data_IF_481083724838
#
_entry.id   IF_481083724838
#
_cell.length_a   1.000
_cell.length_b   1.000
_cell.length_c   1.000
_cell.angle_alpha   90.00
_cell.angle_beta   90.00
_cell.angle_gamma   90.00
#
_symmetry.space_group_name_H-M   'P 1'
#
loop_
_entity.id
_entity.type
_entity.pdbx_description
1 polymer ?
#
# COMPACT_ATOMS: atom_id res chain seq x y z
N UNK A 1 -6.45 14.38 15.64
CA UNK A 1 -6.99 13.08 16.14
C UNK A 1 -7.50 12.24 14.96
N UNK A 2 -7.95 12.92 13.91
CA UNK A 2 -8.47 12.23 12.73
C UNK A 2 -7.31 11.74 11.86
N UNK A 3 -6.86 10.52 12.14
CA UNK A 3 -5.76 9.94 11.37
C UNK A 3 -6.10 8.51 10.96
N UNK A 4 -6.48 8.35 9.69
CA UNK A 4 -6.84 7.03 9.18
C UNK A 4 -5.61 6.34 8.58
N UNK A 5 -5.14 6.86 7.45
CA UNK A 5 -3.98 6.29 6.79
C UNK A 5 -3.05 7.40 6.29
N UNK A 6 -1.75 7.14 6.34
CA UNK A 6 -0.77 8.13 5.90
C UNK A 6 0.23 7.50 4.94
N UNK A 7 1.01 8.36 4.28
CA UNK A 7 2.02 7.90 3.33
C UNK A 7 3.03 7.00 4.04
N UNK A 8 3.44 7.41 5.23
CA UNK A 8 4.40 6.62 6.01
C UNK A 8 3.84 5.23 6.30
N UNK A 9 2.51 5.15 6.39
CA UNK A 9 1.85 3.88 6.67
C UNK A 9 1.99 2.92 5.49
N UNK A 10 1.61 3.38 4.29
CA UNK A 10 1.70 2.52 3.10
C UNK A 10 3.14 2.04 2.89
N UNK A 11 4.09 2.89 3.27
CA UNK A 11 5.50 2.56 3.11
C UNK A 11 5.87 1.37 3.99
N UNK A 12 5.44 1.42 5.25
CA UNK A 12 5.73 0.34 6.19
C UNK A 12 5.16 -0.98 5.69
N UNK A 13 4.03 -0.91 4.99
CA UNK A 13 3.38 -2.11 4.46
C UNK A 13 4.15 -2.65 3.26
N UNK A 14 4.78 -1.74 2.52
CA UNK A 14 5.54 -2.13 1.33
C UNK A 14 6.88 -2.76 1.72
N UNK A 15 7.38 -2.40 2.90
CA UNK A 15 8.66 -2.93 3.38
C UNK A 15 8.45 -4.25 4.12
N UNK A 16 7.26 -4.41 4.71
CA UNK A 16 6.95 -5.63 5.46
C UNK A 16 7.11 -6.87 4.57
N UNK A 17 6.86 -6.69 3.28
CA UNK A 17 6.98 -7.79 2.33
C UNK A 17 8.44 -8.09 2.03
N UNK A 18 9.26 -7.04 2.04
CA UNK A 18 10.69 -7.18 1.76
C UNK A 18 11.34 -8.09 2.80
N UNK A 19 11.33 -7.64 4.05
CA UNK A 19 11.92 -8.41 5.14
C UNK A 19 12.83 -7.54 6.00
N UNK A 20 14.06 -7.35 5.53
CA UNK A 20 15.02 -6.53 6.25
C UNK A 20 16.00 -5.86 5.29
N UNK A 21 16.23 -4.57 5.49
CA UNK A 21 17.14 -3.82 4.64
C UNK A 21 17.23 -2.37 5.09
N UNK A 22 18.43 -1.95 5.46
CA UNK A 22 18.64 -0.57 5.92
C UNK A 22 19.21 0.28 4.79
N UNK A 23 18.83 -0.06 3.55
CA UNK A 23 19.31 0.69 2.39
C UNK A 23 18.32 1.79 2.01
N UNK A 24 17.81 1.70 0.78
CA UNK A 24 16.85 2.68 0.29
C UNK A 24 17.49 4.06 0.19
N UNK A 25 17.28 4.71 -0.94
CA UNK A 25 17.83 6.04 -1.17
C UNK A 25 16.73 6.98 -1.65
N UNK A 26 15.90 7.43 -0.72
CA UNK A 26 14.80 8.33 -1.05
C UNK A 26 15.18 9.78 -0.73
N UNK A 27 15.76 10.46 -1.71
CA UNK A 27 16.16 11.85 -1.52
C UNK A 27 15.16 12.78 -2.21
N UNK A 28 13.90 12.37 -2.23
CA UNK A 28 12.85 13.18 -2.85
C UNK A 28 11.48 12.57 -2.60
N UNK A 29 11.14 11.55 -3.38
CA UNK A 29 9.85 10.88 -3.23
C UNK A 29 9.96 9.41 -3.60
N UNK A 30 9.01 8.61 -3.11
CA UNK A 30 9.01 7.18 -3.39
C UNK A 30 7.63 6.71 -3.85
N UNK A 31 6.84 7.64 -4.39
CA UNK A 31 5.50 7.30 -4.86
C UNK A 31 5.36 7.63 -6.35
N UNK A 32 6.14 6.92 -7.17
CA UNK A 32 6.10 7.14 -8.61
C UNK A 32 6.01 5.80 -9.34
N UNK A 33 6.86 4.86 -8.93
CA UNK A 33 6.87 3.54 -9.54
C UNK A 33 7.35 2.50 -8.53
N UNK A 34 6.91 2.66 -7.28
CA UNK A 34 7.30 1.74 -6.22
C UNK A 34 6.84 0.32 -6.54
N UNK A 35 5.67 0.21 -7.15
CA UNK A 35 5.13 -1.09 -7.51
C UNK A 35 5.84 -1.65 -8.74
N UNK A 36 6.26 -0.75 -9.62
CA UNK A 36 6.96 -1.15 -10.84
C UNK A 36 8.47 -0.98 -10.66
N UNK A 37 9.03 -1.73 -9.70
CA UNK A 37 10.46 -1.66 -9.43
C UNK A 37 11.06 -3.06 -9.33
N UNK A 38 10.64 -3.80 -8.31
CA UNK A 38 11.15 -5.16 -8.11
C UNK A 38 10.34 -6.16 -8.94
N UNK A 39 9.06 -5.86 -9.10
CA UNK A 39 8.17 -6.74 -9.87
C UNK A 39 6.86 -6.96 -9.13
N UNK A 40 6.29 -5.87 -8.61
CA UNK A 40 5.03 -5.94 -7.88
C UNK A 40 3.86 -5.78 -8.85
N UNK A 41 3.62 -6.82 -9.65
CA UNK A 41 2.53 -6.78 -10.62
C UNK A 41 1.18 -6.78 -9.91
N UNK A 42 1.02 -7.71 -8.97
CA UNK A 42 -0.23 -7.81 -8.21
C UNK A 42 -0.19 -8.99 -7.25
N UNK A 43 0.22 -10.15 -7.76
CA UNK A 43 0.29 -11.36 -6.95
C UNK A 43 1.16 -11.14 -5.71
N UNK A 44 2.26 -10.41 -5.89
CA UNK A 44 3.17 -10.13 -4.78
C UNK A 44 2.46 -9.32 -3.69
N UNK A 45 1.80 -8.25 -4.11
CA UNK A 45 1.08 -7.39 -3.17
C UNK A 45 -0.36 -7.84 -2.96
N UNK A 46 -0.71 -9.01 -3.50
CA UNK A 46 -2.06 -9.53 -3.36
C UNK A 46 -2.31 -10.03 -1.93
N UNK A 47 -1.50 -11.00 -1.52
CA UNK A 47 -1.64 -11.57 -0.18
C UNK A 47 -1.41 -10.51 0.89
N UNK A 48 -0.45 -9.62 0.63
CA UNK A 48 -0.14 -8.55 1.58
C UNK A 48 -1.35 -7.66 1.80
N UNK A 49 -2.01 -7.29 0.70
CA UNK A 49 -3.19 -6.43 0.78
C UNK A 49 -4.37 -7.17 1.42
N UNK A 50 -4.35 -8.50 1.33
CA UNK A 50 -5.43 -9.30 1.91
C UNK A 50 -5.43 -9.21 3.43
N UNK A 51 -4.34 -9.66 4.04
CA UNK A 51 -4.22 -9.63 5.50
C UNK A 51 -4.32 -8.20 6.03
N UNK A 52 -3.75 -7.27 5.27
CA UNK A 52 -3.78 -5.86 5.67
C UNK A 52 -5.20 -5.29 5.58
N UNK A 53 -6.01 -5.88 4.71
CA UNK A 53 -7.39 -5.42 4.53
C UNK A 53 -8.23 -5.77 5.75
N UNK A 54 -7.87 -6.85 6.44
CA UNK A 54 -8.61 -7.28 7.62
C UNK A 54 -8.20 -6.47 8.85
N UNK A 55 -6.89 -6.42 9.10
CA UNK A 55 -6.37 -5.68 10.24
C UNK A 55 -6.75 -4.20 10.17
N UNK A 56 -6.90 -3.70 8.94
CA UNK A 56 -7.25 -2.30 8.74
C UNK A 56 -8.76 -2.11 8.87
N UNK A 57 -9.51 -3.13 8.47
CA UNK A 57 -10.97 -3.07 8.53
C UNK A 57 -11.56 -2.46 7.26
N UNK A 58 -10.80 -2.54 6.17
CA UNK A 58 -11.26 -1.99 4.90
C UNK A 58 -11.92 -3.09 4.07
N UNK A 59 -12.70 -2.67 3.07
CA UNK A 59 -13.39 -3.63 2.20
C UNK A 59 -12.38 -4.55 1.51
N UNK A 60 -12.86 -5.32 0.54
CA UNK A 60 -11.99 -6.24 -0.20
C UNK A 60 -11.87 -5.82 -1.67
N UNK A 61 -10.99 -4.85 -1.99
CA UNK A 61 -10.81 -4.39 -3.38
C UNK A 61 -9.89 -5.31 -4.17
N UNK A 62 -10.48 -6.10 -5.07
CA UNK A 62 -9.71 -7.03 -5.89
C UNK A 62 -9.46 -6.46 -7.29
N UNK A 63 -10.34 -5.55 -7.72
CA UNK A 63 -10.20 -4.96 -9.05
C UNK A 63 -9.09 -3.92 -9.07
N UNK A 64 -9.35 -2.78 -8.43
CA UNK A 64 -8.37 -1.69 -8.39
C UNK A 64 -7.07 -2.14 -7.73
N UNK A 65 -7.20 -2.85 -6.61
CA UNK A 65 -6.02 -3.32 -5.88
C UNK A 65 -5.31 -4.42 -6.65
N UNK A 66 -6.10 -5.33 -7.23
CA UNK A 66 -5.53 -6.44 -8.00
C UNK A 66 -4.68 -5.93 -9.16
N UNK A 67 -5.02 -4.74 -9.66
CA UNK A 67 -4.28 -4.16 -10.78
C UNK A 67 -3.74 -2.78 -10.41
N UNK A 68 -3.27 -2.65 -9.17
CA UNK A 68 -2.72 -1.38 -8.70
C UNK A 68 -1.28 -1.22 -9.18
N UNK A 69 -1.06 -0.25 -10.05
CA UNK A 69 0.27 0.00 -10.59
C UNK A 69 0.92 1.19 -9.87
N UNK A 70 0.09 2.14 -9.46
CA UNK A 70 0.60 3.33 -8.77
C UNK A 70 0.68 3.06 -7.26
N UNK A 71 1.66 3.67 -6.56
CA UNK A 71 1.81 3.48 -5.11
C UNK A 71 0.89 4.38 -4.30
N UNK A 72 0.89 5.67 -4.63
CA UNK A 72 0.05 6.64 -3.93
C UNK A 72 -1.43 6.27 -4.08
N UNK A 73 -1.76 5.54 -5.15
CA UNK A 73 -3.14 5.14 -5.38
C UNK A 73 -3.58 4.13 -4.33
N UNK A 74 -2.66 3.27 -3.93
CA UNK A 74 -2.95 2.25 -2.92
C UNK A 74 -3.37 2.90 -1.61
N UNK A 75 -2.62 3.92 -1.21
CA UNK A 75 -2.92 4.63 0.04
C UNK A 75 -4.31 5.27 -0.05
N UNK A 76 -4.55 6.00 -1.12
CA UNK A 76 -5.85 6.65 -1.30
C UNK A 76 -6.97 5.62 -1.50
N UNK A 77 -6.59 4.36 -1.77
CA UNK A 77 -7.58 3.31 -1.98
C UNK A 77 -8.17 2.84 -0.64
N UNK A 78 -7.33 2.22 0.18
CA UNK A 78 -7.78 1.72 1.48
C UNK A 78 -8.27 2.88 2.35
N UNK A 79 -7.48 3.96 2.35
CA UNK A 79 -7.81 5.15 3.12
C UNK A 79 -9.16 5.72 2.69
N UNK A 80 -9.45 5.59 1.40
CA UNK A 80 -10.71 6.10 0.86
C UNK A 80 -11.89 5.35 1.45
N UNK A 81 -11.79 4.02 1.46
CA UNK A 81 -12.86 3.18 2.00
C UNK A 81 -13.08 3.48 3.48
N UNK A 82 -12.00 3.84 4.16
CA UNK A 82 -12.08 4.16 5.59
C UNK A 82 -12.79 5.49 5.80
N UNK A 83 -12.63 6.40 4.85
CA UNK A 83 -13.27 7.71 4.94
C UNK A 83 -14.79 7.57 4.96
N UNK A 84 -15.32 6.94 3.92
CA UNK A 84 -16.77 6.74 3.82
C UNK A 84 -17.27 5.88 4.98
N UNK A 85 -16.42 4.96 5.43
CA UNK A 85 -16.78 4.08 6.54
C UNK A 85 -17.01 4.89 7.81
N UNK A 86 -16.26 5.99 7.95
CA UNK A 86 -16.39 6.84 9.12
C UNK A 86 -17.08 8.15 8.75
#
# INVERSE_FOLDING_TARGET
MATLLTTDDLRRALVECAGETDGTDLSGDFLDLRFEDIGYDSLALMETAARLESRYGVSIPDDVAGRVDTPRELLDLINGALAEAA
#
